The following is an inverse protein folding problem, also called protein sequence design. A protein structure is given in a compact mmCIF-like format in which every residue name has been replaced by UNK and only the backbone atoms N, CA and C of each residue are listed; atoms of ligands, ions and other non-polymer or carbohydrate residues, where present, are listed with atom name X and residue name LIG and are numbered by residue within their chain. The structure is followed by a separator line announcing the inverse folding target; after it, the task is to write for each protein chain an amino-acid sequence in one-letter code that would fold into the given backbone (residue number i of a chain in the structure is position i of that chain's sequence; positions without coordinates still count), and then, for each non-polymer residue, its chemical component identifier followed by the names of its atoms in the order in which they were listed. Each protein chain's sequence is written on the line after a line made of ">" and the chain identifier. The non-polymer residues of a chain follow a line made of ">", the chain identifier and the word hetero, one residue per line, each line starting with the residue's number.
data_IF_628214239111
#
_entry.id   IF_628214239111
#
_cell.length_a   1.000
_cell.length_b   1.000
_cell.length_c   1.000
_cell.angle_alpha   90.00
_cell.angle_beta   90.00
_cell.angle_gamma   90.00
#
_symmetry.space_group_name_H-M   'P 1'
#
loop_
_entity.id
_entity.type
_entity.pdbx_description
1 polymer ?
#
# COMPACT_ATOMS: atom_id res chain seq x y z
N UNK A 1 -7.79 13.45 28.37
CA UNK A 1 -9.49 13.48 27.96
C UNK A 1 -8.87 12.66 26.30
N UNK A 2 -9.03 11.69 26.09
CA UNK A 2 -8.86 11.09 24.94
C UNK A 2 -9.96 11.02 24.28
N UNK A 3 -9.92 11.71 23.09
CA UNK A 3 -11.20 11.87 22.54
C UNK A 3 -11.13 10.27 21.18
N UNK A 4 -12.32 9.68 21.70
CA UNK A 4 -12.44 8.21 21.09
C UNK A 4 -13.09 8.79 19.70
N UNK A 5 -12.69 8.70 18.14
CA UNK A 5 -12.73 9.26 17.50
C UNK A 5 -13.59 7.87 16.19
N UNK A 6 -14.96 7.21 17.08
CA UNK A 6 -15.22 6.55 16.08
C UNK A 6 -16.25 7.35 14.91
N UNK A 7 -15.93 6.36 13.86
CA UNK A 7 -16.84 6.18 12.45
C UNK A 7 -17.61 7.49 12.28
N UNK A 8 -17.20 8.05 10.94
CA UNK A 8 -18.54 8.38 10.34
C UNK A 8 -18.28 8.08 8.65
N UNK A 9 -19.43 6.70 8.47
CA UNK A 9 -19.44 6.55 7.37
C UNK A 9 -20.47 7.71 6.49
N UNK A 10 -19.64 8.47 5.20
CA UNK A 10 -20.66 9.84 4.37
C UNK A 10 -21.46 8.76 3.72
N UNK A 11 -22.82 9.19 3.93
CA UNK A 11 -23.48 9.03 2.60
C UNK A 11 -23.61 9.97 2.01
N UNK A 12 -23.51 10.17 0.61
CA UNK A 12 -23.38 11.53 -0.16
C UNK A 12 -25.01 11.46 -0.48
N UNK A 13 -24.94 13.07 0.06
CA UNK A 13 -27.02 13.32 -0.61
C UNK A 13 -26.06 15.00 -1.53
N UNK A 14 -26.43 14.78 -2.33
CA UNK A 14 -26.45 15.94 -3.13
C UNK A 14 -27.35 17.25 -2.73
N UNK A 15 -26.59 18.40 -2.55
CA UNK A 15 -27.38 19.52 -2.76
C UNK A 15 -26.55 20.58 -3.07
N UNK A 16 -27.84 21.54 -3.83
CA UNK A 16 -27.65 22.44 -4.87
C UNK A 16 -26.69 24.24 -4.35
N UNK A 17 -26.01 24.32 -5.08
CA UNK A 17 -25.21 25.37 -4.65
C UNK A 17 -25.57 26.83 -5.27
N UNK A 18 -25.75 27.83 -4.25
CA UNK A 18 -25.46 29.31 -4.82
C UNK A 18 -24.44 29.73 -4.43
N UNK A 19 -23.89 30.57 -6.05
CA UNK A 19 -22.88 31.11 -5.91
C UNK A 19 -22.22 32.06 -4.72
N UNK A 20 -21.19 32.05 -4.18
CA UNK A 20 -20.41 33.23 -3.29
C UNK A 20 -18.69 33.68 -4.36
N UNK A 21 -18.63 34.49 -4.22
CA UNK A 21 -17.54 35.36 -5.00
C UNK A 21 -16.09 34.99 -4.16
N UNK A 22 -15.37 34.28 -5.33
CA UNK A 22 -14.06 33.70 -5.03
C UNK A 22 -12.50 34.92 -4.74
N UNK A 23 -12.05 34.81 -3.57
CA UNK A 23 -11.07 35.01 -2.90
C UNK A 23 -9.76 34.35 -4.09
N UNK A 24 -9.26 35.24 -5.00
CA UNK A 24 -8.28 34.89 -5.81
C UNK A 24 -6.84 34.58 -4.79
N UNK A 25 -6.45 33.30 -4.93
CA UNK A 25 -5.62 32.63 -4.03
C UNK A 25 -4.46 32.28 -5.48
N UNK A 26 -3.55 33.07 -5.17
CA UNK A 26 -2.43 33.37 -6.67
C UNK A 26 -1.57 31.72 -6.01
N UNK A 27 -1.94 31.20 -7.29
CA UNK A 27 -1.48 29.56 -7.90
C UNK A 27 -0.01 29.14 -7.84
N UNK A 28 0.31 29.20 -7.28
CA UNK A 28 1.91 28.64 -6.96
C UNK A 28 2.62 28.16 -8.65
N UNK A 29 3.53 28.61 -9.34
CA UNK A 29 3.42 27.76 -10.33
C UNK A 29 4.09 26.30 -10.69
N UNK A 30 2.90 26.22 -11.99
CA UNK A 30 2.89 23.96 -12.14
C UNK A 30 4.55 23.57 -12.50
N UNK A 31 4.26 22.93 -11.90
CA UNK A 31 6.24 22.08 -12.12
C UNK A 31 6.20 21.59 -13.92
N UNK A 32 7.28 22.00 -14.63
CA UNK A 32 7.00 20.97 -15.75
C UNK A 32 6.62 19.94 -15.74
N UNK A 33 5.34 19.81 -16.29
CA UNK A 33 4.80 18.32 -16.75
C UNK A 33 5.77 18.09 -18.06
N UNK A 34 6.53 16.51 -18.30
CA UNK A 34 6.87 16.06 -19.49
C UNK A 34 5.67 15.32 -20.33
N UNK A 35 5.54 15.81 -21.68
CA UNK A 35 4.43 15.27 -22.53
C UNK A 35 4.41 13.48 -21.96
N UNK A 36 2.95 13.44 -21.44
CA UNK A 36 2.39 11.94 -20.96
C UNK A 36 2.67 11.03 -21.97
N UNK A 37 3.99 10.18 -21.21
CA UNK A 37 3.80 8.88 -22.47
C UNK A 37 2.89 7.66 -21.87
N UNK A 38 2.79 7.46 -23.86
CA UNK A 38 1.37 6.73 -23.32
C UNK A 38 1.52 5.46 -22.33
N UNK A 39 0.45 5.19 -21.59
CA UNK A 39 0.43 4.61 -20.76
C UNK A 39 0.07 2.99 -21.30
N UNK A 40 0.77 2.15 -21.67
CA UNK A 40 0.73 0.75 -22.22
C UNK A 40 -0.02 -0.53 -21.55
N UNK A 41 -1.12 -1.03 -21.41
CA UNK A 41 -1.37 -2.35 -20.67
C UNK A 41 -1.31 -3.35 -21.00
N UNK A 42 -0.58 -4.12 -19.90
CA UNK A 42 0.05 -5.17 -20.06
C UNK A 42 -0.98 -6.18 -20.07
N UNK A 43 -1.73 -6.31 -18.72
CA UNK A 43 -3.00 -6.76 -18.50
C UNK A 43 -3.41 -6.28 -17.84
N UNK A 44 -4.85 -7.30 -17.75
CA UNK A 44 -6.86 -6.64 -17.46
C UNK A 44 -7.18 -7.67 -16.25
N UNK A 45 -8.36 -7.75 -16.30
CA UNK A 45 -9.43 -8.38 -15.34
C UNK A 45 -8.78 -9.01 -14.14
N UNK A 46 -7.69 -7.92 -13.48
CA UNK A 46 -7.40 -8.18 -11.43
C UNK A 46 -8.14 -8.04 -10.97
N UNK A 47 -7.98 -8.66 -9.63
CA UNK A 47 -9.07 -8.28 -8.87
C UNK A 47 -8.46 -7.79 -7.65
N UNK A 48 -8.74 -6.57 -7.17
CA UNK A 48 -8.41 -5.46 -6.23
C UNK A 48 -6.53 -5.73 -6.32
N UNK A 49 -5.73 -5.54 -7.40
CA UNK A 49 -4.22 -5.75 -7.21
C UNK A 49 -3.95 -4.90 -6.59
N UNK A 50 -2.35 -5.21 -5.76
CA UNK A 50 -1.88 -4.92 -4.83
C UNK A 50 -0.24 -4.82 -5.43
N UNK A 51 0.80 -5.09 -4.93
CA UNK A 51 2.43 -5.21 -5.09
C UNK A 51 2.66 -6.11 -6.09
N UNK A 52 3.06 -5.78 -7.25
CA UNK A 52 3.82 -6.72 -8.50
C UNK A 52 5.41 -6.67 -8.23
N UNK A 53 5.78 -7.64 -8.71
CA UNK A 53 7.50 -7.87 -9.03
C UNK A 53 7.46 -8.83 -9.94
N UNK A 54 8.75 -8.65 -10.62
CA UNK A 54 9.03 -9.64 -11.86
C UNK A 54 10.07 -11.11 -10.74
N UNK A 55 9.32 -11.74 -11.24
CA UNK A 55 9.61 -13.35 -10.69
C UNK A 55 11.24 -13.83 -11.42
N UNK A 56 12.16 -14.84 -11.28
CA UNK A 56 13.50 -15.66 -11.59
C UNK A 56 13.33 -16.02 -12.97
N UNK A 57 11.53 -16.17 -13.16
CA UNK A 57 11.47 -16.58 -14.84
C UNK A 57 10.82 -15.74 -16.12
N UNK A 58 11.57 -14.57 -15.33
CA UNK A 58 11.02 -13.39 -15.94
C UNK A 58 9.63 -12.95 -16.29
N UNK A 59 8.47 -13.60 -15.72
CA UNK A 59 7.57 -13.03 -15.25
C UNK A 59 6.91 -12.44 -14.73
N UNK A 60 5.98 -11.11 -15.03
CA UNK A 60 5.39 -10.38 -13.92
C UNK A 60 4.46 -10.93 -13.14
N UNK A 61 4.87 -11.35 -11.87
CA UNK A 61 3.41 -11.33 -10.36
C UNK A 61 2.98 -10.09 -9.86
N UNK A 62 1.46 -10.42 -9.48
CA UNK A 62 0.96 -9.39 -9.24
C UNK A 62 0.19 -9.57 -8.06
N UNK A 63 0.24 -9.44 -6.75
CA UNK A 63 -0.67 -9.98 -5.61
C UNK A 63 -2.43 -9.41 -5.90
N UNK A 64 -3.00 -10.03 -5.85
CA UNK A 64 -4.09 -9.70 -5.96
C UNK A 64 -5.04 -10.15 -4.96
N UNK A 65 -5.87 -8.67 -4.08
CA UNK A 65 -6.29 -8.91 -2.52
C UNK A 65 -7.71 -9.54 -2.46
N UNK A 66 -8.25 -9.99 -3.58
CA UNK A 66 -9.65 -10.71 -4.07
C UNK A 66 -10.87 -9.84 -4.19
N UNK A 67 -11.98 -10.05 -3.96
CA UNK A 67 -13.35 -9.71 -3.62
C UNK A 67 -14.45 -10.21 -2.34
N UNK A 68 -13.24 -10.72 -1.83
CA UNK A 68 -14.00 -11.18 -0.27
C UNK A 68 -14.91 -12.52 -0.70
N UNK A 69 -15.64 -12.71 -0.12
CA UNK A 69 -16.76 -13.44 -0.26
C UNK A 69 -18.39 -13.61 0.58
N UNK A 70 -18.79 -15.15 0.70
CA UNK A 70 -19.84 -14.95 1.64
C UNK A 70 -19.96 -15.45 2.91
N UNK A 71 -18.61 -15.21 3.57
CA UNK A 71 -18.62 -15.67 4.91
C UNK A 71 -18.49 -14.52 5.46
N UNK A 72 -18.22 -14.56 6.97
CA UNK A 72 -18.59 -13.45 8.03
C UNK A 72 -18.28 -12.33 7.25
N UNK A 73 -19.24 -11.08 7.84
CA UNK A 73 -18.46 -9.53 7.51
C UNK A 73 -18.47 -8.78 8.86
N UNK A 74 -17.19 -8.46 8.87
CA UNK A 74 -16.58 -7.61 9.79
C UNK A 74 -16.93 -6.18 9.60
N UNK A 75 -17.26 -5.23 10.47
CA UNK A 75 -17.23 -3.93 10.27
C UNK A 75 -15.78 -3.52 10.65
N UNK A 76 -15.52 -2.47 9.15
CA UNK A 76 -14.31 -1.80 9.47
C UNK A 76 -14.60 -0.41 9.67
N UNK A 77 -13.99 0.05 9.17
CA UNK A 77 -13.59 1.92 9.16
C UNK A 77 -14.07 2.74 8.09
N UNK A 78 -13.90 1.43 6.61
CA UNK A 78 -14.63 1.71 5.64
C UNK A 78 -15.97 1.21 5.07
N UNK A 79 -16.17 0.44 6.32
CA UNK A 79 -17.76 -0.23 5.65
C UNK A 79 -17.71 -1.52 6.08
N UNK A 80 -18.48 -2.57 5.61
CA UNK A 80 -18.50 -3.88 6.12
C UNK A 80 -18.02 -5.12 5.25
N UNK A 81 -16.67 -5.27 5.71
CA UNK A 81 -16.08 -6.03 5.03
C UNK A 81 -16.53 -7.70 5.16
N UNK A 82 -17.09 -8.75 3.91
CA UNK A 82 -16.87 -10.11 4.10
C UNK A 82 -16.00 -10.64 3.64
N UNK A 83 -15.73 -12.00 4.30
CA UNK A 83 -14.65 -12.63 4.09
C UNK A 83 -15.12 -13.78 3.30
N UNK A 84 -14.16 -14.26 2.22
CA UNK A 84 -13.43 -15.28 1.40
C UNK A 84 -12.06 -15.79 1.34
N UNK A 85 -12.40 -16.71 0.20
CA UNK A 85 -10.71 -17.00 0.03
C UNK A 85 -10.41 -16.60 -1.45
N UNK A 86 -11.10 -15.42 -1.95
CA UNK A 86 -10.88 -15.13 -3.20
C UNK A 86 -9.23 -14.33 -3.58
N UNK A 87 -8.54 -14.38 -2.58
CA UNK A 87 -7.63 -14.03 -2.88
C UNK A 87 -5.89 -14.56 -3.38
N UNK A 88 -5.49 -14.02 -4.40
CA UNK A 88 -4.54 -15.01 -5.19
C UNK A 88 -3.46 -14.20 -5.75
N UNK A 89 -2.31 -14.59 -6.40
CA UNK A 89 -1.07 -14.50 -6.91
C UNK A 89 -1.43 -14.65 -8.64
N UNK A 90 -1.04 -13.44 -8.88
CA UNK A 90 -1.29 -14.11 -10.95
C UNK A 90 0.13 -14.06 -10.82
N UNK A 91 0.38 -14.60 -12.19
CA UNK A 91 1.78 -14.08 -13.09
C UNK A 91 1.64 -13.75 -14.54
N UNK A 92 1.63 -13.27 -15.23
CA UNK A 92 1.78 -12.65 -16.28
C UNK A 92 3.49 -13.23 -16.91
N UNK A 93 3.33 -14.29 -18.41
CA UNK A 93 3.92 -14.41 -18.66
C UNK A 93 4.01 -14.41 -20.65
N UNK A 94 4.41 -13.97 -21.51
CA UNK A 94 3.97 -13.78 -22.85
C UNK A 94 3.06 -13.48 -23.21
N UNK A 95 2.06 -12.62 -22.24
CA UNK A 95 0.74 -11.66 -22.56
C UNK A 95 -0.31 -13.22 -21.98
N UNK A 96 0.25 -13.81 -21.37
CA UNK A 96 -0.79 -15.14 -20.86
C UNK A 96 -0.63 -14.97 -19.06
N UNK A 97 -2.12 -14.45 -18.60
CA UNK A 97 -2.14 -14.58 -17.32
C UNK A 97 -2.58 -16.08 -16.78
N UNK A 98 -2.05 -16.38 -15.67
CA UNK A 98 -2.42 -17.18 -14.87
C UNK A 98 -2.37 -16.59 -13.22
N UNK A 99 -3.44 -17.84 -12.56
CA UNK A 99 -3.30 -17.75 -11.17
C UNK A 99 -2.54 -18.46 -10.24
N UNK A 100 -1.25 -18.41 -9.99
CA UNK A 100 -0.19 -19.86 -9.62
C UNK A 100 -0.78 -19.89 -8.20
N UNK A 101 -1.23 -19.15 -6.91
CA UNK A 101 -1.63 -19.20 -5.75
C UNK A 101 -3.43 -18.67 -6.24
N UNK A 102 -3.90 -19.72 -5.19
CA UNK A 102 -5.53 -19.17 -5.07
C UNK A 102 -5.77 -20.07 -3.48
N UNK A 103 -6.98 -19.26 -3.23
CA UNK A 103 -7.77 -19.76 -2.25
C UNK A 103 -7.16 -19.39 -0.99
N UNK A 104 -6.17 -18.03 -1.03
CA UNK A 104 -6.06 -16.91 -0.04
C UNK A 104 -7.17 -16.34 0.80
N UNK A 105 -6.75 -15.96 1.54
CA UNK A 105 -7.95 -15.13 2.69
C UNK A 105 -8.22 -13.55 1.71
N UNK A 106 -9.07 -13.43 1.62
CA UNK A 106 -9.92 -11.71 0.81
C UNK A 106 -10.82 -11.07 1.82
N UNK A 107 -10.82 -9.99 2.77
CA UNK A 107 -12.12 -9.38 3.17
C UNK A 107 -12.38 -7.99 2.24
N UNK A 108 -13.64 -7.94 1.81
CA UNK A 108 -14.08 -6.58 0.73
C UNK A 108 -15.53 -6.51 1.05
N UNK A 109 -15.87 -5.41 0.58
CA UNK A 109 -17.01 -5.21 0.43
C UNK A 109 -17.91 -6.20 -0.46
N UNK A 110 -19.25 -5.87 0.01
CA UNK A 110 -20.16 -7.23 -0.66
C UNK A 110 -19.99 -6.96 -2.42
N UNK A 111 -20.06 -5.80 -2.59
CA UNK A 111 -19.43 -5.73 -4.25
C UNK A 111 -18.12 -6.06 -4.80
N UNK A 112 -17.21 -6.47 -3.94
CA UNK A 112 -16.07 -7.11 -3.65
C UNK A 112 -15.00 -5.89 -3.74
N UNK A 113 -14.94 -4.72 -4.17
CA UNK A 113 -14.17 -3.52 -3.88
C UNK A 113 -13.59 -3.43 -2.26
N UNK A 114 -12.72 -2.68 -2.48
CA UNK A 114 -11.81 -2.22 -1.54
C UNK A 114 -11.14 -3.63 -0.78
N UNK A 115 -11.05 -4.71 -1.48
CA UNK A 115 -10.14 -5.78 -0.39
C UNK A 115 -9.00 -5.86 0.20
N UNK A 116 -9.01 -6.20 1.16
CA UNK A 116 -7.70 -6.86 1.93
C UNK A 116 -7.46 -8.17 1.66
N UNK A 117 -6.02 -8.67 1.55
CA UNK A 117 -5.75 -9.59 1.32
C UNK A 117 -4.57 -10.15 0.92
N UNK A 118 -3.92 -10.68 -0.22
CA UNK A 118 -2.79 -10.53 -0.87
C UNK A 118 -2.28 -9.13 -0.81
N UNK A 119 -1.09 -8.86 0.00
CA UNK A 119 -0.70 -6.78 -0.41
C UNK A 119 0.43 -6.47 -0.99
N UNK A 120 1.38 -7.90 -1.23
CA UNK A 120 2.76 -7.25 -1.88
C UNK A 120 3.44 -8.46 -1.86
N UNK A 121 4.05 -8.98 -3.19
CA UNK A 121 4.89 -10.08 -4.00
C UNK A 121 6.30 -9.89 -4.12
N UNK A 122 7.60 -9.84 -3.67
CA UNK A 122 9.13 -10.03 -4.17
C UNK A 122 10.03 -11.19 -4.58
N UNK A 123 11.05 -10.99 -4.63
CA UNK A 123 11.74 -12.21 -5.18
C UNK A 123 13.51 -11.84 -4.73
N UNK A 124 13.97 -13.26 -4.32
CA UNK A 124 15.31 -13.15 -4.27
C UNK A 124 15.74 -14.84 -4.27
N UNK A 125 15.18 -15.42 -5.12
CA UNK A 125 15.35 -16.56 -5.91
C UNK A 125 14.08 -17.47 -5.29
N UNK A 126 13.83 -16.87 -4.04
CA UNK A 126 12.23 -17.68 -3.71
C UNK A 126 11.43 -16.71 -3.85
N UNK A 127 10.50 -16.80 -3.59
CA UNK A 127 9.33 -15.87 -3.68
C UNK A 127 8.47 -15.45 -2.13
N UNK A 128 8.57 -14.04 -2.10
CA UNK A 128 7.57 -13.77 -0.60
C UNK A 128 6.61 -13.15 -0.92
N UNK A 129 5.95 -12.95 -0.31
CA UNK A 129 4.00 -12.92 -0.05
C UNK A 129 3.96 -12.35 1.19
N UNK A 130 3.28 -10.89 1.27
CA UNK A 130 2.56 -10.32 2.22
C UNK A 130 1.05 -10.39 2.50
N UNK A 131 0.21 -10.81 2.95
CA UNK A 131 -1.14 -10.81 3.33
C UNK A 131 -1.76 -9.59 4.44
N UNK A 132 -2.40 -8.24 4.10
CA UNK A 132 -2.86 -8.29 5.03
C UNK A 132 -4.00 -8.06 6.45
N UNK A 133 -3.92 -6.96 6.76
CA UNK A 133 -5.74 -7.72 7.75
C UNK A 133 -5.79 -6.06 8.01
N UNK A 134 -5.75 -4.61 8.65
CA UNK A 134 -5.54 -3.02 8.51
C UNK A 134 -6.94 -3.46 10.11
N UNK A 135 -6.48 -4.11 10.69
CA UNK A 135 -7.30 -4.09 12.10
C UNK A 135 -6.13 -4.94 13.44
N UNK A 136 -6.76 -4.98 14.69
CA UNK A 136 -6.20 -5.98 15.94
C UNK A 136 -6.10 -7.26 15.45
N UNK A 137 -4.94 -7.64 15.54
CA UNK A 137 -5.21 -9.50 14.84
C UNK A 137 -5.84 -10.21 15.65
N UNK A 138 -6.53 -9.82 16.87
CA UNK A 138 -7.80 -10.81 17.17
C UNK A 138 -8.94 -11.07 16.73
N UNK A 139 -9.44 -10.29 15.73
CA UNK A 139 -9.85 -10.25 14.85
C UNK A 139 -10.52 -11.14 14.42
N UNK A 140 -9.00 -12.10 13.45
CA UNK A 140 -8.71 -13.31 13.49
C UNK A 140 -9.42 -14.83 13.96
N UNK A 141 -9.97 -14.47 15.17
CA UNK A 141 -10.64 -15.37 15.55
C UNK A 141 -12.18 -15.31 15.78
N UNK A 142 -12.66 -14.37 14.64
CA UNK A 142 -13.96 -14.29 14.36
C UNK A 142 -14.32 -15.06 13.15
N UNK A 143 -12.72 -15.08 12.16
CA UNK A 143 -12.78 -15.82 10.77
C UNK A 143 -12.50 -17.38 11.06
N UNK A 144 -12.96 -18.01 9.20
CA UNK A 144 -12.67 -19.55 9.26
C UNK A 144 -10.93 -19.87 9.15
N UNK A 145 -10.56 -20.81 9.05
CA UNK A 145 -9.42 -21.23 9.50
C UNK A 145 -8.45 -20.30 8.80
N UNK A 146 -8.67 -20.20 7.08
CA UNK A 146 -8.10 -19.02 6.17
C UNK A 146 -7.76 -17.83 6.86
N UNK A 147 -8.86 -17.40 7.81
CA UNK A 147 -8.76 -16.12 8.03
C UNK A 147 -7.21 -15.95 8.86
N UNK A 148 -7.39 -16.75 9.44
CA UNK A 148 -5.66 -16.93 10.34
C UNK A 148 -4.41 -16.49 9.42
N UNK A 149 -4.59 -16.96 7.95
CA UNK A 149 -3.38 -16.14 7.09
C UNK A 149 -3.16 -14.84 7.10
N UNK A 150 -4.46 -13.87 7.47
CA UNK A 150 -3.82 -12.67 7.47
C UNK A 150 -3.30 -11.93 8.40
N UNK A 151 -2.88 -10.63 8.29
CA UNK A 151 -1.21 -10.26 8.55
C UNK A 151 -0.10 -11.21 8.94
N UNK A 152 -0.08 -11.64 7.97
CA UNK A 152 1.54 -12.60 7.99
C UNK A 152 2.46 -12.65 6.62
N UNK A 153 3.63 -12.91 6.53
CA UNK A 153 4.51 -13.42 5.62
C UNK A 153 4.71 -14.30 5.30
N UNK A 154 4.31 -14.69 4.28
CA UNK A 154 4.53 -16.08 3.50
C UNK A 154 5.78 -16.35 2.81
N UNK A 155 6.42 -17.35 2.03
CA UNK A 155 7.26 -17.90 1.32
C UNK A 155 6.89 -18.85 0.52
N UNK A 156 7.39 -18.96 -0.61
CA UNK A 156 6.96 -20.24 -1.99
C UNK A 156 8.42 -20.21 -3.17
N UNK A 157 8.07 -21.32 -3.33
CA UNK A 157 9.24 -21.74 -4.51
C UNK A 157 9.05 -20.88 -6.00
N UNK A 158 9.21 -20.41 -6.69
CA UNK A 158 8.79 -19.62 -7.89
C UNK A 158 9.54 -20.92 -8.92
N UNK A 159 8.07 -21.47 -9.94
CA UNK A 159 8.50 -22.20 -10.82
C UNK A 159 7.38 -22.98 -11.68
N UNK A 160 7.49 -24.19 -12.16
CA UNK A 160 6.41 -25.17 -12.60
C UNK A 160 4.69 -24.34 -12.14
N UNK A 161 3.88 -24.28 -12.92
CA UNK A 161 2.55 -24.49 -12.09
C UNK A 161 2.27 -24.85 -12.18
N UNK A 162 2.18 -26.43 -12.48
CA UNK A 162 2.14 -27.74 -12.12
C UNK A 162 3.16 -28.55 -11.58
N UNK A 163 2.73 -28.83 -10.50
CA UNK A 163 1.93 -28.80 -9.53
C UNK A 163 2.00 -26.93 -9.15
N UNK A 164 0.51 -26.70 -8.15
CA UNK A 164 0.80 -24.64 -8.21
C UNK A 164 1.60 -24.90 -7.00
N UNK A 165 2.58 -24.12 -6.92
CA UNK A 165 3.02 -23.30 -5.52
C UNK A 165 2.41 -23.67 -4.04
N UNK A 166 3.37 -23.99 -3.38
CA UNK A 166 2.64 -24.03 -1.72
C UNK A 166 3.11 -23.06 -1.04
N UNK A 167 2.40 -22.42 -0.26
CA UNK A 167 2.36 -21.49 0.61
C UNK A 167 2.84 -21.70 1.72
N UNK A 168 4.48 -21.54 2.40
CA UNK A 168 4.53 -21.87 3.75
C UNK A 168 4.75 -20.46 4.38
N UNK A 169 3.98 -20.27 6.08
CA UNK A 169 4.25 -18.89 6.70
C UNK A 169 5.39 -19.00 7.00
N UNK A 170 6.48 -17.78 6.90
CA UNK A 170 7.43 -17.48 7.74
C UNK A 170 7.24 -16.33 8.69
N UNK A 171 6.45 -15.53 8.92
CA UNK A 171 6.34 -15.12 10.00
C UNK A 171 5.27 -14.31 10.49
N UNK A 172 4.46 -14.20 11.67
CA UNK A 172 2.94 -14.11 12.02
C UNK A 172 3.26 -12.50 12.52
N UNK A 173 3.45 -11.13 11.89
CA UNK A 173 3.33 -9.87 12.12
C UNK A 173 2.14 -9.64 13.06
N UNK A 174 0.87 -10.13 13.21
CA UNK A 174 -0.03 -9.63 14.00
C UNK A 174 0.21 -10.56 15.46
N UNK A 175 1.15 -11.23 15.27
CA UNK A 175 1.14 -11.88 17.10
C UNK A 175 2.62 -11.15 17.35
N UNK A 176 3.09 -10.57 16.51
CA UNK A 176 4.29 -9.58 16.77
C UNK A 176 3.81 -8.53 17.75
N UNK A 177 2.99 -7.82 16.62
CA UNK A 177 2.45 -6.76 17.42
C UNK A 177 1.54 -6.42 18.59
N UNK A 178 0.58 -7.48 18.72
CA UNK A 178 -0.22 -8.15 19.59
C UNK A 178 1.07 -8.38 20.62
N UNK A 179 1.98 -8.71 20.75
CA UNK A 179 2.75 -8.41 22.25
C UNK A 179 4.32 -7.76 21.84
N UNK A 180 4.21 -6.91 21.15
CA UNK A 180 5.75 -6.00 21.37
C UNK A 180 5.12 -4.70 21.28
N UNK A 181 3.76 -4.38 20.15
CA UNK A 181 3.22 -3.35 19.76
C UNK A 181 3.84 -2.23 19.81
N UNK A 182 5.19 -2.50 18.75
CA UNK A 182 6.24 -0.97 18.51
C UNK A 182 6.20 0.19 18.95
N UNK A 183 4.91 0.68 18.16
CA UNK A 183 4.49 2.55 18.27
C UNK A 183 4.32 2.44 19.91
N UNK A 184 3.77 1.47 20.25
CA UNK A 184 3.12 1.36 21.60
C UNK A 184 1.65 2.16 21.51
N UNK A 185 0.85 2.12 20.14
CA UNK A 185 -0.41 3.18 20.10
C UNK A 185 -1.34 1.93 19.91
N UNK A 186 -2.49 2.07 19.08
CA UNK A 186 -3.49 1.15 19.12
C UNK A 186 -2.79 -0.20 18.60
N UNK A 187 -3.71 -1.41 19.07
CA UNK A 187 -3.12 -2.64 18.80
C UNK A 187 -3.49 -2.38 17.31
N UNK A 188 -2.58 -2.38 16.10
CA UNK A 188 -3.45 -2.56 14.88
C UNK A 188 -2.15 -2.89 13.64
N UNK A 189 -2.21 -3.72 13.18
CA UNK A 189 -1.71 -4.59 11.71
C UNK A 189 -2.19 -4.93 10.56
N UNK A 190 -1.41 -4.14 9.45
CA UNK A 190 -1.25 -3.98 8.31
C UNK A 190 0.04 -4.24 7.27
N UNK A 191 0.44 -6.06 7.24
CA UNK A 191 1.69 -5.73 6.53
C UNK A 191 1.89 -5.79 5.33
N UNK A 192 2.27 -4.49 4.38
CA UNK A 192 1.76 -3.92 3.20
C UNK A 192 2.68 -4.46 2.65
N UNK A 193 3.73 -3.98 2.31
CA UNK A 193 5.03 -4.36 1.58
C UNK A 193 5.99 -4.88 2.37
N UNK A 194 6.83 -5.50 1.26
CA UNK A 194 8.01 -6.59 1.67
C UNK A 194 9.00 -6.29 0.71
N UNK A 195 10.58 -5.86 1.45
CA UNK A 195 11.27 -6.27 0.60
C UNK A 195 12.96 -7.12 1.13
N UNK A 196 13.32 -7.77 0.07
CA UNK A 196 14.33 -8.58 0.80
C UNK A 196 16.11 -7.58 1.06
N UNK A 197 16.13 -7.98 2.07
CA UNK A 197 18.15 -7.32 2.24
C UNK A 197 18.83 -8.48 3.05
N UNK A 198 19.85 -7.61 3.99
CA UNK A 198 21.02 -8.26 4.41
C UNK A 198 20.62 -9.37 5.72
N UNK A 199 19.54 -8.88 6.31
CA UNK A 199 18.79 -9.62 7.57
C UNK A 199 17.87 -10.26 7.52
N UNK A 200 17.19 -10.91 5.86
CA UNK A 200 16.16 -11.63 5.28
C UNK A 200 15.18 -10.75 4.86
N UNK A 201 13.94 -9.98 4.85
CA UNK A 201 13.00 -9.64 4.48
C UNK A 201 12.85 -8.01 5.81
N UNK A 202 12.32 -6.87 4.98
CA UNK A 202 12.02 -6.25 5.78
C UNK A 202 10.29 -6.19 5.15
N UNK A 203 9.34 -6.00 6.06
CA UNK A 203 8.21 -5.44 6.21
C UNK A 203 7.70 -4.11 6.42
N UNK A 204 6.99 -3.38 6.03
CA UNK A 204 6.34 -2.39 6.37
C UNK A 204 4.67 -2.59 6.97
N UNK A 205 4.69 -2.43 7.90
CA UNK A 205 3.31 -2.50 8.87
C UNK A 205 2.82 -1.12 8.88
N UNK A 206 1.33 -0.98 8.09
CA UNK A 206 0.90 0.36 7.85
C UNK A 206 -0.03 0.71 8.75
N UNK A 207 -0.09 -0.94 9.40
CA UNK A 207 -1.32 -0.66 10.60
C UNK A 207 -0.32 -0.08 12.19
N UNK A 208 0.70 -1.03 12.65
CA UNK A 208 1.50 -0.73 13.75
C UNK A 208 2.47 0.57 13.30
N UNK A 209 2.84 1.27 12.85
CA UNK A 209 3.01 2.44 12.31
C UNK A 209 4.91 1.78 12.02
N UNK A 210 5.50 0.27 12.15
CA UNK A 210 6.82 0.23 11.96
C UNK A 210 7.12 -0.75 10.59
N UNK A 211 8.64 -0.58 10.73
CA UNK A 211 9.31 -1.32 10.01
C UNK A 211 9.81 -2.08 10.79
N UNK A 212 9.58 -3.53 9.94
CA UNK A 212 9.56 -4.74 10.91
C UNK A 212 10.96 -5.81 9.90
N UNK A 213 11.75 -6.17 10.69
CA UNK A 213 12.13 -7.22 10.07
C UNK A 213 12.16 -8.56 10.04
N UNK A 214 12.34 -9.80 9.02
CA UNK A 214 11.88 -10.93 9.33
C UNK A 214 13.05 -12.04 9.28
N UNK A 215 14.01 -12.55 9.98
CA UNK A 215 14.93 -13.67 9.67
C UNK A 215 14.40 -14.78 8.89
N UNK A 216 15.38 -15.34 8.20
CA UNK A 216 14.78 -16.72 7.37
C UNK A 216 14.54 -17.29 8.55
N UNK A 217 14.94 -17.19 9.46
CA UNK A 217 14.06 -18.52 10.89
C UNK A 217 12.40 -18.11 11.04
N UNK A 218 12.31 -16.76 10.29
CA UNK A 218 10.74 -16.17 10.71
C UNK A 218 10.94 -15.58 12.18
N UNK A 219 12.02 -14.95 13.07
CA UNK A 219 12.13 -14.16 14.22
C UNK A 219 11.74 -12.84 13.34
N UNK A 220 10.55 -12.43 14.04
CA UNK A 220 10.55 -10.30 13.89
C UNK A 220 11.30 -10.01 14.87
N UNK A 221 11.83 -8.63 14.34
CA UNK A 221 12.31 -7.34 14.97
C UNK A 221 12.13 -6.03 14.44
N UNK A 222 12.04 -5.01 15.53
CA UNK A 222 11.66 -3.83 15.10
C UNK A 222 12.37 -2.77 14.18
N UNK A 223 13.04 -2.61 13.18
CA UNK A 223 13.57 -1.88 12.40
C UNK A 223 13.96 -0.49 12.58
N UNK A 224 12.44 0.02 12.49
CA UNK A 224 12.33 1.32 12.89
C UNK A 224 10.84 1.50 13.58
N UNK A 225 10.11 2.81 14.27
CA UNK A 225 9.00 2.92 14.18
C UNK A 225 9.13 4.61 13.65
N UNK A 226 7.83 4.73 13.21
CA UNK A 226 6.93 6.04 12.97
C UNK A 226 6.20 6.80 13.49
N UNK A 227 6.76 7.74 14.58
CA UNK A 227 5.35 7.89 15.08
C UNK A 227 4.57 8.98 14.90
N UNK A 228 3.32 8.64 15.30
CA UNK A 228 2.38 9.96 15.09
C UNK A 228 2.72 11.44 14.95
N UNK A 229 2.52 11.77 14.19
CA UNK A 229 2.81 13.51 13.77
C UNK A 229 1.70 13.90 13.85
N UNK A 230 2.08 15.43 14.36
CA UNK A 230 1.11 16.50 14.07
C UNK A 230 1.42 17.94 13.46
N UNK A 231 0.56 18.87 12.89
CA UNK A 231 -0.42 18.54 13.13
C UNK A 231 -1.43 18.58 11.24
N UNK A 232 -2.50 17.73 11.30
CA UNK A 232 -3.16 18.53 10.26
C UNK A 232 -4.88 19.23 10.36
N UNK A 233 -5.08 20.37 9.34
CA UNK A 233 -6.33 21.22 9.65
C UNK A 233 -7.18 19.74 9.67
N UNK A 234 -8.40 19.74 10.38
CA UNK A 234 -9.74 18.89 10.95
C UNK A 234 -10.64 19.13 9.97
N UNK A 235 -11.10 18.07 8.70
CA UNK A 235 -12.36 18.46 8.08
C UNK A 235 -13.52 19.13 8.60
N UNK A 236 -14.02 19.87 7.85
CA UNK A 236 -15.53 20.50 8.55
C UNK A 236 -16.37 19.61 8.87
N UNK A 237 -16.53 18.28 8.05
CA UNK A 237 -17.49 17.40 8.32
C UNK A 237 -17.36 16.93 9.86
N UNK A 238 -16.61 17.16 10.50
CA UNK A 238 -16.45 16.81 11.69
C UNK A 238 -17.26 17.61 13.07
N UNK A 239 -17.20 18.95 12.04
CA UNK A 239 -17.89 19.85 13.22
C UNK A 239 -17.19 20.34 14.01
N UNK A 240 -15.81 20.27 14.47
CA UNK A 240 -14.69 20.93 14.87
C UNK A 240 -14.65 22.77 14.52
N UNK A 241 -14.50 23.82 15.54
CA UNK A 241 -14.09 24.84 15.01
C UNK A 241 -13.45 24.75 13.72
N UNK A 242 -13.40 25.88 12.89
CA UNK A 242 -12.56 26.10 11.78
C UNK A 242 -11.15 26.37 12.29
N UNK A 243 -9.94 25.38 11.81
CA UNK A 243 -8.46 25.81 11.97
C UNK A 243 -8.39 24.73 12.75
N UNK A 244 -9.00 23.74 13.62
CA UNK A 244 -8.82 23.08 14.83
C UNK A 244 -7.94 21.88 14.02
N UNK A 245 -6.43 21.76 15.02
CA UNK A 245 -5.80 21.44 14.07
C UNK A 245 -5.82 19.78 15.04
N UNK A 246 -5.66 18.67 14.60
CA UNK A 246 -5.76 17.00 14.84
C UNK A 246 -4.10 16.39 14.60
N UNK A 247 -3.50 15.30 14.98
CA UNK A 247 -2.57 14.19 14.60
C UNK A 247 -3.23 13.35 13.63
N UNK A 248 -2.13 12.74 13.39
CA UNK A 248 -2.45 11.57 11.81
C UNK A 248 -1.37 10.85 11.98
N UNK A 249 -1.88 9.81 11.83
CA UNK A 249 -0.61 8.66 11.73
C UNK A 249 -0.02 8.44 10.61
N UNK A 250 0.98 8.11 11.27
CA UNK A 250 2.23 7.56 9.82
C UNK A 250 2.16 6.95 8.58
N UNK A 251 1.61 5.46 9.14
CA UNK A 251 1.44 4.70 8.80
C UNK A 251 2.02 4.46 6.87
N UNK A 252 3.46 3.57 7.20
CA UNK A 252 4.20 3.38 6.47
C UNK A 252 3.65 2.28 5.20
N UNK A 253 3.98 2.28 4.02
CA UNK A 253 3.01 1.59 2.90
C UNK A 253 4.36 1.00 2.07
N UNK A 254 5.10 1.31 1.05
CA UNK A 254 5.79 0.72 0.38
C UNK A 254 6.97 0.35 0.86
N UNK A 255 7.76 -0.72 0.44
CA UNK A 255 9.54 -0.99 1.15
C UNK A 255 10.55 -1.16 0.04
N UNK A 256 11.38 -0.60 -0.37
CA UNK A 256 12.44 -1.15 -1.09
C UNK A 256 14.06 -1.10 -0.38
N UNK A 257 14.63 -2.27 -1.02
CA UNK A 257 16.10 -2.38 -0.55
C UNK A 257 16.81 -1.61 -2.33
N UNK A 258 17.97 -1.08 -1.15
CA UNK A 258 18.79 -0.19 -2.14
C UNK A 258 20.06 -0.44 -1.18
N UNK A 259 21.59 -0.83 -1.61
CA UNK A 259 22.79 -0.22 -1.05
C UNK A 259 22.50 -0.03 0.27
N UNK A 260 22.47 -1.09 0.94
CA UNK A 260 22.42 -1.11 2.48
C UNK A 260 21.28 -0.40 3.17
N UNK A 261 20.60 0.26 2.44
CA UNK A 261 19.49 0.79 3.03
C UNK A 261 17.58 0.49 2.44
N UNK A 262 17.23 0.63 3.31
CA UNK A 262 15.51 0.28 3.24
C UNK A 262 15.06 1.77 2.88
N UNK A 263 13.87 1.96 1.54
CA UNK A 263 13.50 3.55 1.27
C UNK A 263 11.87 2.67 1.93
N UNK A 264 11.22 3.54 2.77
CA UNK A 264 10.15 3.59 3.17
C UNK A 264 9.48 4.55 2.85
N UNK A 265 8.00 4.61 2.31
CA UNK A 265 6.77 5.43 2.26
C UNK A 265 6.17 6.05 3.29
N UNK A 266 5.36 6.68 3.16
CA UNK A 266 3.77 6.95 4.23
C UNK A 266 2.40 7.44 3.46
N UNK A 267 1.49 7.04 3.67
CA UNK A 267 0.47 7.25 3.31
C UNK A 267 -0.11 8.59 4.12
N UNK A 268 0.37 8.69 5.63
CA UNK A 268 -0.33 9.51 6.40
C UNK A 268 -2.00 9.70 6.25
N UNK A 269 -1.98 9.05 7.53
CA UNK A 269 -3.56 8.36 8.09
C UNK A 269 -4.22 9.53 8.16
N UNK A 270 -5.78 9.75 8.62
CA UNK A 270 -6.73 10.32 8.68
C UNK A 270 -6.21 12.24 9.29
N UNK A 271 -6.59 13.08 8.85
CA UNK A 271 -7.46 13.00 8.05
C UNK A 271 -6.36 13.39 6.51
N UNK A 272 -5.58 12.38 6.09
CA UNK A 272 -4.95 12.28 4.98
C UNK A 272 -4.34 13.50 4.37
N UNK A 273 -3.10 14.32 5.32
CA UNK A 273 -3.13 15.72 4.67
C UNK A 273 -2.00 15.51 3.46
N UNK A 274 -2.55 16.35 2.62
CA UNK A 274 -1.83 16.81 1.48
C UNK A 274 -0.34 16.93 1.91
N UNK A 275 0.71 16.97 1.31
CA UNK A 275 2.08 17.47 0.84
C UNK A 275 2.51 17.19 2.53
N UNK A 276 2.40 16.01 3.24
CA UNK A 276 2.87 15.38 4.32
C UNK A 276 3.56 14.16 4.85
N UNK A 277 3.53 13.63 3.34
CA UNK A 277 3.74 12.41 3.15
C UNK A 277 5.37 12.23 2.89
N UNK A 278 6.58 11.31 3.49
CA UNK A 278 7.09 11.07 3.18
C UNK A 278 8.57 9.99 2.45
N UNK A 279 9.59 10.01 2.10
CA UNK A 279 9.93 8.85 2.24
C UNK A 279 11.43 8.85 3.13
N UNK A 280 11.36 7.96 3.71
CA UNK A 280 12.31 7.79 4.94
C UNK A 280 13.39 6.50 4.39
N UNK A 281 14.80 7.05 4.45
CA UNK A 281 15.56 5.96 4.40
C UNK A 281 16.33 5.27 5.94
N UNK A 282 16.36 4.19 5.49
CA UNK A 282 16.39 3.01 7.14
C UNK A 282 17.27 2.44 7.17
N UNK A 283 18.67 2.97 7.49
CA UNK A 283 19.96 1.58 7.42
C UNK A 283 19.55 1.01 9.04
N UNK A 284 19.23 -0.27 9.34
CA UNK A 284 19.45 -1.08 9.87
C UNK A 284 20.21 -0.12 11.51
N UNK A 285 19.88 -0.29 12.47
CA UNK A 285 20.36 0.24 14.23
C UNK A 285 20.89 1.95 13.42
N UNK A 286 20.16 2.45 12.55
CA UNK A 286 20.57 3.66 12.69
C UNK A 286 18.88 4.58 12.79
N UNK A 287 18.66 5.81 13.55
CA UNK A 287 17.51 6.53 13.19
C UNK A 287 17.38 6.72 11.53
N UNK A 288 15.58 6.45 11.28
CA UNK A 288 15.30 6.97 9.82
C UNK A 288 15.85 8.25 9.58
N UNK A 289 15.78 8.64 8.17
CA UNK A 289 16.37 9.74 7.93
C UNK A 289 15.44 10.32 6.48
N UNK A 290 14.67 11.59 6.15
CA UNK A 290 13.35 12.12 5.45
C UNK A 290 14.98 11.72 4.11
N UNK A 291 14.52 11.84 2.91
CA UNK A 291 15.15 11.93 2.18
C UNK A 291 14.18 12.42 0.83
N UNK A 292 12.74 12.30 0.83
CA UNK A 292 11.88 13.05 0.00
C UNK A 292 10.75 13.64 1.08
N UNK A 293 10.08 14.52 1.42
CA UNK A 293 9.33 15.21 1.53
C UNK A 293 8.59 16.17 0.74
N UNK A 294 7.07 16.49 1.38
CA UNK A 294 6.29 17.01 0.68
C UNK A 294 5.24 16.19 -0.60
N UNK A 295 5.43 15.03 -0.42
CA UNK A 295 4.60 14.51 -1.20
C UNK A 295 3.03 13.99 -0.20
N UNK A 296 2.03 13.42 -1.31
CA UNK A 296 0.91 12.80 -0.89
C UNK A 296 0.63 11.33 -0.69
N UNK A 297 -0.27 11.14 0.08
CA UNK A 297 -0.28 9.51 0.26
C UNK A 297 0.39 8.41 -0.71
N UNK A 298 1.62 8.38 -0.29
CA UNK A 298 2.47 7.52 -1.42
C UNK A 298 2.28 5.94 -0.41
N UNK A 299 1.85 5.23 -1.17
CA UNK A 299 1.89 3.74 -1.74
C UNK A 299 2.74 2.75 -1.67
N UNK A 300 3.54 3.06 -2.59
CA UNK A 300 4.75 2.15 -2.94
C UNK A 300 5.90 3.43 -3.14
N UNK A 301 7.28 2.43 -3.25
CA UNK A 301 8.34 3.31 -3.99
C UNK A 301 9.68 2.22 -4.35
N UNK A 302 9.98 2.46 -5.28
CA UNK A 302 10.62 1.50 -6.52
C UNK A 302 11.87 2.59 -6.49
N UNK A 303 13.68 1.72 -6.13
CA UNK A 303 14.96 2.39 -6.31
C UNK A 303 15.65 1.46 -7.76
N UNK A 304 16.13 2.48 -8.86
CA UNK A 304 16.37 2.01 -9.70
C UNK A 304 18.25 1.48 -9.49
N UNK A 305 18.78 0.48 -10.34
CA UNK A 305 20.39 0.25 -9.58
C UNK A 305 20.93 1.61 -9.63
N UNK A 306 20.52 2.73 -10.52
CA UNK A 306 21.50 4.03 -10.17
C UNK A 306 21.50 4.68 -8.97
N UNK A 307 20.41 4.26 -8.39
CA UNK A 307 19.88 4.98 -6.87
C UNK A 307 18.97 5.92 -7.15
N UNK A 308 18.08 5.72 -8.66
CA UNK A 308 16.79 6.84 -8.78
C UNK A 308 15.65 6.12 -8.36
N UNK A 309 15.20 7.32 -7.38
CA UNK A 309 13.97 7.16 -6.27
C UNK A 309 12.62 7.38 -7.13
N UNK A 310 11.49 6.35 -7.18
CA UNK A 310 10.38 6.80 -7.95
C UNK A 310 9.49 6.49 -6.95
N UNK A 311 8.21 7.19 -6.82
CA UNK A 311 7.20 7.31 -5.90
C UNK A 311 5.96 7.25 -6.24
N UNK A 312 4.71 6.06 -6.05
CA UNK A 312 3.55 6.14 -6.57
C UNK A 312 3.23 6.45 -5.75
N UNK A 313 2.11 7.58 -5.57
CA UNK A 313 1.02 7.90 -5.17
C UNK A 313 -0.42 7.36 -5.33
N UNK A 314 -1.25 6.82 -4.38
CA UNK A 314 -2.73 6.73 -4.40
C UNK A 314 -3.15 7.96 -4.48
N UNK A 315 -3.56 9.01 -4.33
CA UNK A 315 -4.21 10.19 -4.33
C UNK A 315 -3.12 11.28 -4.48
N UNK A 316 -2.58 12.05 -5.23
CA UNK A 316 -1.91 13.27 -5.36
C UNK A 316 -2.13 14.81 -4.43
N UNK A 317 -3.86 14.84 -4.15
CA UNK A 317 -4.55 15.55 -3.98
C UNK A 317 -4.85 15.63 -2.25
N UNK A 318 -4.98 14.32 -2.34
CA UNK A 318 -5.86 13.86 -0.96
C UNK A 318 -6.80 12.72 -1.08
N UNK A 319 -6.93 11.93 -0.12
CA UNK A 319 -7.88 10.68 0.16
C UNK A 319 -9.33 11.56 0.41
N UNK A 320 -9.33 12.40 0.91
CA UNK A 320 -10.64 13.17 0.85
C UNK A 320 -11.01 13.96 -0.07
N UNK A 321 -10.32 13.60 -1.22
CA UNK A 321 -10.79 14.64 -2.39
C UNK A 321 -11.83 13.85 -2.92
N UNK A 322 -13.05 14.67 -3.71
CA UNK A 322 -13.92 14.23 -4.32
C UNK A 322 -13.67 13.34 -5.72
N UNK A 323 -12.68 13.61 -5.99
CA UNK A 323 -11.99 12.72 -7.03
C UNK A 323 -10.53 11.93 -6.98
N UNK A 324 -9.99 11.20 -6.47
CA UNK A 324 -8.87 11.19 -5.80
C UNK A 324 -7.99 10.47 -7.28
N UNK A 325 -7.17 10.77 -7.60
CA UNK A 325 -6.24 10.68 -8.52
C UNK A 325 -4.63 10.21 -8.26
N UNK A 326 -4.18 9.23 -8.32
CA UNK A 326 -3.32 8.51 -8.71
C UNK A 326 -2.00 9.06 -9.51
N UNK A 327 -0.88 9.23 -9.18
CA UNK A 327 0.01 9.65 -10.23
C UNK A 327 1.91 8.85 -9.70
N UNK A 328 2.31 8.92 -10.40
CA UNK A 328 3.85 8.50 -10.48
C UNK A 328 5.05 9.48 -10.45
N UNK A 329 6.21 9.25 -9.64
CA UNK A 329 6.98 10.73 -9.69
C UNK A 329 8.18 9.96 -9.51
N UNK A 330 9.30 10.84 -10.65
CA UNK A 330 10.44 10.33 -10.26
C UNK A 330 11.25 11.55 -8.79
N UNK A 331 11.70 11.34 -8.07
CA UNK A 331 12.06 12.01 -6.61
C UNK A 331 13.26 12.44 -7.28
N UNK A 332 13.54 13.87 -7.26
CA UNK A 332 14.60 14.31 -7.81
C UNK A 332 15.62 15.23 -6.58
N UNK A 333 16.43 15.09 -5.97
CA UNK A 333 17.15 15.25 -4.80
C UNK A 333 17.49 16.89 -4.44
N UNK A 334 16.81 17.47 -3.76
CA UNK A 334 16.77 19.12 -3.70
C UNK A 334 15.57 20.18 -5.01
N UNK A 335 15.13 18.96 -5.47
CA UNK A 335 14.54 19.57 -6.40
C UNK A 335 12.84 19.01 -6.48
N UNK A 336 11.93 19.92 -6.77
CA UNK A 336 10.34 19.12 -7.48
C UNK A 336 10.58 17.82 -7.79
N UNK A 337 9.45 16.83 -7.01
CA UNK A 337 9.08 15.44 -8.40
C UNK A 337 8.85 15.39 -9.35
N UNK A 338 9.62 14.86 -10.17
CA UNK A 338 8.57 15.03 -11.80
C UNK A 338 7.67 14.24 -11.97
N UNK A 339 6.65 14.75 -12.23
CA UNK A 339 5.40 13.86 -12.64
C UNK A 339 5.87 13.12 -14.13
N UNK A 340 5.32 11.67 -14.03
CA UNK A 340 5.94 10.64 -15.01
C UNK A 340 4.61 10.07 -15.82
N UNK A 341 3.48 9.82 -14.78
CA UNK A 341 2.21 9.49 -15.03
C UNK A 341 1.34 9.95 -14.48
N UNK A 342 0.01 10.50 -14.60
CA UNK A 342 -1.14 10.88 -13.49
C UNK A 342 -2.16 10.57 -14.14
N UNK A 343 -3.44 10.51 -13.60
CA UNK A 343 -5.24 10.01 -13.99
C UNK A 343 -4.84 8.42 -13.69
N UNK A 344 -3.86 7.83 -12.50
CA UNK A 344 -4.48 6.36 -12.27
C UNK A 344 -5.79 6.45 -11.23
N UNK A 345 -5.81 5.49 -11.36
CA UNK A 345 -7.24 5.07 -10.82
C UNK A 345 -7.17 3.94 -9.46
N UNK A 346 -6.68 4.91 -8.17
CA UNK A 346 -6.32 4.00 -6.94
C UNK A 346 -5.12 2.83 -7.40
N UNK A 347 -3.87 3.14 -7.74
CA UNK A 347 -2.99 2.63 -8.16
C UNK A 347 -2.66 1.48 -6.80
N UNK A 348 -2.37 0.48 -6.72
CA UNK A 348 -1.60 -0.11 -5.82
C UNK A 348 -0.58 -0.80 -5.86
N UNK A 349 0.42 -0.57 -6.72
CA UNK A 349 2.06 -1.35 -6.57
C UNK A 349 2.70 -0.76 -7.87
N UNK A 350 4.18 -0.79 -7.75
CA UNK A 350 4.79 0.10 -8.33
C UNK A 350 6.20 -1.26 -8.36
N UNK A 351 6.73 -1.25 -9.93
CA UNK A 351 8.18 -2.11 -9.68
C UNK A 351 8.77 -1.57 -11.16
N UNK A 352 9.79 -2.14 -11.17
CA UNK A 352 11.09 -1.30 -12.19
C UNK A 352 11.65 -2.94 -13.17
N UNK A 353 11.48 -2.50 -14.48
CA UNK A 353 12.00 -3.68 -15.35
C UNK A 353 12.11 -3.13 -16.27
N UNK A 354 13.71 -3.31 -17.03
CA UNK A 354 14.02 -2.77 -18.13
C UNK A 354 14.25 -1.55 -18.92
N UNK A 355 14.19 -0.41 -17.91
CA UNK A 355 13.72 0.30 -18.51
C UNK A 355 12.30 0.88 -18.49
N UNK A 356 11.53 0.09 -18.02
CA UNK A 356 9.92 0.60 -17.78
C UNK A 356 10.00 0.96 -16.51
N UNK A 357 8.55 1.24 -15.74
CA UNK A 357 7.92 1.54 -14.68
C UNK A 357 6.66 0.76 -15.03
N UNK A 358 6.45 -0.29 -14.22
CA UNK A 358 4.87 -0.85 -14.16
C UNK A 358 4.15 -1.31 -13.15
N UNK A 359 2.70 -0.75 -12.81
CA UNK A 359 2.13 -0.05 -12.15
C UNK A 359 0.81 -0.77 -12.21
N UNK A 360 0.51 -1.74 -11.38
CA UNK A 360 -1.01 -2.02 -10.59
C UNK A 360 -1.88 -0.92 -10.74
N UNK A 361 -3.10 -0.75 -11.35
CA UNK A 361 -3.94 0.33 -11.66
C UNK A 361 -5.53 -0.45 -11.29
N UNK A 362 -6.45 0.20 -10.79
CA UNK A 362 -8.04 0.04 -10.31
C UNK A 362 -7.90 -0.79 -9.39
N UNK A 363 -6.66 -0.34 -7.74
CA UNK A 363 -6.22 -1.09 -7.32
C UNK A 363 -7.91 -1.62 -6.12
N UNK A 364 -8.73 -0.70 -6.07
CA UNK A 364 -9.55 -0.79 -5.15
C UNK A 364 -11.00 -1.85 -5.97
N UNK A 365 -10.55 -2.50 -7.15
CA UNK A 365 -11.49 -2.86 -8.19
C UNK A 365 -11.83 -4.86 -8.56
N UNK A 366 -12.89 -4.89 -8.46
CA UNK A 366 -13.05 -6.41 -8.74
C UNK A 366 -13.46 -6.28 -9.99
N UNK A 367 -12.10 -7.11 -10.27
CA UNK A 367 -12.36 -7.66 -12.01
C UNK A 367 -12.19 -6.56 -12.66
N UNK A 368 -11.76 -5.71 -12.34
CA UNK A 368 -11.64 -4.43 -13.22
C UNK A 368 -10.22 -4.05 -13.21
N UNK A 369 -9.39 -4.63 -12.44
CA UNK A 369 -7.79 -4.04 -12.33
C UNK A 369 -6.92 -4.73 -13.66
N UNK A 370 -6.12 -3.67 -13.76
CA UNK A 370 -5.01 -3.88 -14.85
C UNK A 370 -3.74 -3.79 -14.27
N UNK A 371 -2.71 -3.93 -15.15
CA UNK A 371 -1.24 -3.19 -15.12
C UNK A 371 -1.31 -2.80 -16.31
N UNK A 372 -0.63 -1.56 -15.79
CA UNK A 372 -0.09 -0.66 -17.03
C UNK A 372 1.71 -0.13 -16.88
N UNK A 373 2.22 0.10 -18.17
CA UNK A 373 3.90 0.63 -17.87
C UNK A 373 4.05 1.43 -18.84
N UNK A 374 5.27 2.25 -18.49
CA UNK A 374 5.45 3.58 -19.39
C UNK A 374 7.19 3.69 -19.47
N UNK A 375 7.89 3.75 -20.20
CA UNK A 375 9.37 3.83 -20.34
C UNK A 375 9.77 5.06 -19.23
N UNK A 376 11.13 4.95 -18.83
CA UNK A 376 11.92 5.61 -17.87
C UNK A 376 12.44 6.50 -18.09
#
# INVERSE_FOLDING_TARGET
>A
MYVRVFTAGAIVAAALIAPSPALAQQAAPAAPELAKAPLTVVTTQLNNPRGLAFGPDGALYVAEAGKGGVGPCLPGPEGLNCFGTSGSLARIKNGVKTRVLTGLPSMAHQDGTNAIGPSDVTFLGLGALTIGLGADPAVRNQLPAAGKQFAGVYAFVPGPITPKPTLKKVADIGAYEQSVNPDGGEVDTNPQSVAFGPGGMAVSDAGGNALLGVSASGAVKTLAVFPERCCATAPPFLGLPPGTQIPFQAVPTGVAYHQGAYYVTQLTGFPFPANKANIYRVVPGKAPVVVASGLTNVIDVAVAGNGTVYALEIAHDTLLSPAPSGRLLKIRPGQSPLTLAAGLTFPGGLTLHQGYAYVSDCGICAGGGRVVRLPL
#
